data_IF_193353954163
#
_entry.id   IF_193353954163
#
_cell.length_a   1.000
_cell.length_b   1.000
_cell.length_c   1.000
_cell.angle_alpha   90.00
_cell.angle_beta   90.00
_cell.angle_gamma   90.00
#
_symmetry.space_group_name_H-M   'P 1'
#
loop_
_entity.id
_entity.type
_entity.pdbx_description
1 polymer ?
#
# COMPACT_ATOMS: atom_id res chain seq x y z
N UNK A 1 21.04 0.15 -17.52
CA UNK A 1 20.34 -0.05 -16.07
C UNK A 1 18.80 0.22 -16.38
N UNK A 2 17.99 -0.05 -16.67
CA UNK A 2 16.11 -0.74 -16.69
C UNK A 2 15.96 -0.02 -15.53
N UNK A 3 15.68 1.05 -16.00
CA UNK A 3 14.61 2.26 -14.85
C UNK A 3 13.47 1.07 -14.44
N UNK A 4 13.37 0.75 -12.80
CA UNK A 4 12.19 0.12 -12.55
C UNK A 4 11.02 0.50 -12.96
N UNK A 5 9.84 -0.17 -14.21
CA UNK A 5 9.32 0.50 -14.75
C UNK A 5 8.36 0.62 -13.43
N UNK A 6 7.95 2.01 -13.75
CA UNK A 6 7.14 2.65 -12.09
C UNK A 6 5.34 2.80 -13.01
N UNK A 7 4.96 2.00 -12.00
CA UNK A 7 3.49 1.82 -12.21
C UNK A 7 2.28 2.81 -11.72
N UNK A 8 1.56 2.97 -11.94
CA UNK A 8 0.83 3.84 -11.21
C UNK A 8 -0.04 2.85 -10.53
N UNK A 9 -0.35 2.67 -8.98
CA UNK A 9 -0.96 2.15 -8.41
C UNK A 9 -2.21 2.97 -7.46
N UNK A 10 -3.36 2.60 -7.48
CA UNK A 10 -4.13 3.19 -6.51
C UNK A 10 -4.13 2.49 -5.39
N UNK A 11 -3.28 3.06 -4.14
CA UNK A 11 -3.33 2.61 -3.11
C UNK A 11 -4.18 3.28 -1.86
N UNK A 12 -5.30 2.30 -0.89
CA UNK A 12 -5.55 3.19 0.04
C UNK A 12 -6.08 1.74 1.53
N UNK A 13 -5.80 2.76 2.79
CA UNK A 13 -6.26 1.64 3.88
C UNK A 13 -7.36 1.22 4.22
N UNK A 14 -7.80 0.23 4.62
CA UNK A 14 -8.98 -0.66 4.72
C UNK A 14 -9.64 0.67 5.54
N UNK A 15 -8.85 1.15 6.89
CA UNK A 15 -9.65 1.64 8.02
C UNK A 15 -10.10 3.39 7.41
N UNK A 16 -9.67 3.43 6.62
CA UNK A 16 -9.74 5.20 5.69
C UNK A 16 -10.88 5.02 4.86
N UNK A 17 -11.07 3.57 3.71
CA UNK A 17 -11.68 3.63 2.63
C UNK A 17 -10.98 3.96 1.74
N UNK A 18 -11.83 3.99 0.73
CA UNK A 18 -11.67 3.76 -0.70
C UNK A 18 -11.47 5.63 -0.92
N UNK A 19 -11.84 6.54 -0.49
CA UNK A 19 -12.07 7.94 -0.26
C UNK A 19 -11.63 8.62 0.10
N UNK A 20 -10.17 8.19 0.91
CA UNK A 20 -9.05 8.55 1.29
C UNK A 20 -7.97 7.65 0.58
N UNK A 21 -8.13 7.17 -0.81
CA UNK A 21 -7.63 6.52 -0.95
C UNK A 21 -6.67 7.34 -2.41
N UNK A 22 -5.26 7.24 -2.78
CA UNK A 22 -4.18 8.00 -3.39
C UNK A 22 -3.32 6.94 -4.27
N UNK A 23 -2.69 7.82 -5.45
CA UNK A 23 -2.37 7.07 -6.65
C UNK A 23 -1.14 7.56 -6.65
N UNK A 24 -0.37 6.30 -6.21
CA UNK A 24 1.12 6.71 -5.80
C UNK A 24 2.01 5.78 -7.33
N UNK A 25 3.09 6.28 -7.74
CA UNK A 25 3.97 5.98 -8.84
C UNK A 25 5.49 4.52 -7.86
N UNK A 26 4.86 3.53 -8.35
CA UNK A 26 6.09 2.42 -7.66
C UNK A 26 6.67 1.22 -8.61
N UNK A 27 8.15 0.83 -8.68
CA UNK A 27 8.17 -0.06 -8.61
C UNK A 27 7.17 -1.66 -8.52
N UNK A 28 6.80 -1.62 -7.50
CA UNK A 28 6.06 -2.85 -7.44
C UNK A 28 4.84 -2.53 -6.66
N UNK A 29 3.57 -3.55 -6.32
CA UNK A 29 2.58 -3.24 -5.65
C UNK A 29 3.30 -2.72 -3.96
N UNK A 30 4.20 -3.75 -3.51
CA UNK A 30 4.29 -3.79 -2.19
C UNK A 30 5.52 -2.26 -1.73
N UNK A 31 6.36 -1.58 -2.57
CA UNK A 31 6.94 -0.31 -2.79
C UNK A 31 5.53 0.91 -2.75
N UNK A 32 4.53 0.56 -3.27
CA UNK A 32 3.73 1.39 -3.06
C UNK A 32 2.71 1.34 -1.81
N UNK A 33 2.35 0.60 -1.39
CA UNK A 33 1.74 0.33 0.28
C UNK A 33 2.55 0.90 1.07
N UNK A 34 4.23 0.35 1.26
CA UNK A 34 5.26 1.48 1.92
C UNK A 34 5.38 3.22 1.54
N UNK A 35 5.43 3.11 0.59
CA UNK A 35 5.37 5.18 0.53
C UNK A 35 3.88 5.43 0.83
N UNK A 36 2.61 4.55 0.78
CA UNK A 36 1.58 5.11 1.31
C UNK A 36 2.17 5.39 2.46
N UNK A 37 2.24 4.17 3.39
CA UNK A 37 2.02 4.20 5.09
C UNK A 37 3.06 5.51 5.08
N UNK A 38 4.15 5.29 4.78
CA UNK A 38 5.30 6.29 5.20
C UNK A 38 4.77 7.73 4.91
N UNK A 39 4.08 8.34 3.71
CA UNK A 39 3.85 9.72 3.62
C UNK A 39 2.50 9.82 3.99
N UNK A 40 1.65 8.87 4.19
CA UNK A 40 0.51 9.43 4.90
C UNK A 40 0.11 9.04 6.28
N UNK A 41 1.17 8.09 6.45
CA UNK A 41 1.19 7.86 8.05
C UNK A 41 -0.89 7.45 8.65
N UNK A 42 -1.43 6.07 7.71
CA UNK A 42 -2.68 6.25 7.86
C UNK A 42 -2.69 5.57 9.37
N UNK A 43 -4.30 6.06 10.44
CA UNK A 43 -4.19 5.30 11.81
C UNK A 43 -4.20 4.15 11.68
N UNK A 44 -3.27 3.54 12.96
CA UNK A 44 -3.47 2.35 13.14
C UNK A 44 -4.87 1.80 13.58
N UNK A 45 -4.89 0.43 13.26
CA UNK A 45 -6.36 -0.18 14.21
C UNK A 45 -5.43 -0.78 15.34
N UNK A 46 -6.09 -1.30 16.42
CA UNK A 46 -6.11 -1.58 18.01
C UNK A 46 -4.79 -2.73 17.62
N UNK A 47 -4.26 -3.22 16.55
CA UNK A 47 -3.17 -4.27 16.88
C UNK A 47 -2.23 -4.24 16.17
N UNK A 48 -1.69 -2.66 16.18
CA UNK A 48 -0.56 -2.02 15.18
C UNK A 48 -0.53 -2.57 13.97
N UNK A 49 -1.22 -2.94 13.13
CA UNK A 49 -1.33 -3.26 11.73
C UNK A 49 -2.16 -2.67 11.02
N UNK A 50 -1.66 -2.31 9.83
CA UNK A 50 -2.60 -1.36 8.80
C UNK A 50 -2.84 -2.21 7.82
N UNK A 51 -3.95 -2.69 7.26
CA UNK A 51 -4.48 -3.10 6.00
C UNK A 51 -4.55 -1.93 4.94
N UNK A 52 -3.90 -2.35 3.64
CA UNK A 52 -3.38 -1.08 2.80
C UNK A 52 -3.53 -1.89 1.20
N UNK A 53 -4.77 -1.71 0.88
CA UNK A 53 -5.13 -2.26 -0.82
C UNK A 53 -4.64 -1.39 -1.77
N UNK A 54 -3.57 -2.40 -3.04
CA UNK A 54 -3.01 -1.58 -3.74
C UNK A 54 -3.75 -2.16 -5.59
N UNK A 55 -4.57 -1.35 -6.12
CA UNK A 55 -4.93 -1.59 -7.06
C UNK A 55 -4.52 -1.15 -8.61
N UNK A 56 -3.46 -1.71 -9.18
CA UNK A 56 -3.06 -1.21 -10.31
C UNK A 56 -3.87 -0.91 -11.17
N UNK A 57 -3.90 0.46 -11.37
CA UNK A 57 -4.55 1.05 -12.38
C UNK A 57 -4.50 0.66 -14.01
N UNK A 58 -3.20 0.16 -14.74
CA UNK A 58 -2.85 -0.03 -15.71
C UNK A 58 -3.40 -2.06 -16.19
N UNK A 59 -3.63 -2.76 -15.43
CA UNK A 59 -3.47 -3.98 -15.03
C UNK A 59 -4.92 -4.75 -14.42
N UNK A 60 -5.85 -3.52 -13.45
CA UNK A 60 -6.74 -3.80 -12.69
C UNK A 60 -6.89 -4.72 -11.73
N UNK A 61 -5.41 -4.91 -11.26
CA UNK A 61 -5.52 -6.28 -10.48
C UNK A 61 -5.38 -5.44 -8.91
N UNK A 62 -5.98 -5.99 -8.02
CA UNK A 62 -5.90 -5.54 -6.43
C UNK A 62 -5.23 -6.29 -5.52
N UNK A 63 -4.06 -6.18 -4.88
CA UNK A 63 -3.56 -6.90 -3.96
C UNK A 63 -3.50 -6.06 -2.96
N UNK A 64 -3.98 -7.15 -1.44
CA UNK A 64 -3.91 -6.89 0.25
C UNK A 64 -2.79 -6.58 0.14
N UNK A 65 -2.28 -5.73 1.28
CA UNK A 65 -1.20 -5.76 1.99
C UNK A 65 -1.74 -5.35 3.57
N UNK A 66 -0.56 -5.78 4.00
CA UNK A 66 -1.19 -5.48 5.39
C UNK A 66 0.24 -4.83 6.20
N UNK A 67 0.58 -3.51 6.88
CA UNK A 67 1.78 -3.71 7.34
C UNK A 67 1.76 -3.62 9.11
N UNK A 68 2.23 -4.40 9.63
CA UNK A 68 2.50 -4.54 10.69
C UNK A 68 3.71 -3.36 11.37
N UNK A 69 3.44 -2.48 12.17
CA UNK A 69 3.87 -1.70 12.65
C UNK A 69 4.98 -2.12 13.81
N UNK A 70 4.60 -3.24 14.52
CA UNK A 70 5.21 -3.48 15.17
C UNK A 70 7.10 -4.44 15.50
N UNK A 71 7.20 -4.61 13.94
CA UNK A 71 8.37 -5.72 13.64
C UNK A 71 8.99 -4.75 11.94
N UNK A 72 8.82 -3.76 11.96
CA UNK A 72 9.85 -2.69 11.29
C UNK A 72 8.78 -2.00 10.70
N UNK A 73 7.79 -1.97 9.87
CA UNK A 73 6.73 -1.49 9.44
C UNK A 73 6.72 -2.09 8.16
N UNK A 74 7.33 -3.30 7.65
CA UNK A 74 7.48 -4.00 6.33
C UNK A 74 5.97 -4.56 6.66
N UNK A 75 5.39 -4.59 4.91
CA UNK A 75 4.23 -4.82 4.10
C UNK A 75 4.31 -6.10 4.09
N UNK A 76 3.33 -6.82 4.50
CA UNK A 76 3.26 -8.18 4.40
C UNK A 76 2.30 -8.55 3.01
N UNK A 77 2.03 -9.54 2.75
CA UNK A 77 0.78 -9.73 1.86
C UNK A 77 -0.51 -10.38 3.12
N UNK A 78 -1.67 -9.96 2.42
CA UNK A 78 -2.79 -10.92 2.67
C UNK A 78 -3.07 -12.08 2.10
N UNK A 79 -3.03 -13.29 3.12
CA UNK A 79 -2.68 -14.44 2.46
C UNK A 79 -4.56 -14.78 2.25
#
# INVERSE_FOLDING_TARGET
MTRPEQHRYFVYAEGLGRAQGHVLEAGSFEAAAVEYAELYTPPVDGDDEIRIFVADLDGGQEHCFVIDLSDDGQAERCD
#
